data_IF_236405489666
#
_entry.id   IF_236405489666
#
_cell.length_a   1.000
_cell.length_b   1.000
_cell.length_c   1.000
_cell.angle_alpha   90.00
_cell.angle_beta   90.00
_cell.angle_gamma   90.00
#
_symmetry.space_group_name_H-M   'P 1'
#
loop_
_entity.id
_entity.type
_entity.pdbx_description
1 polymer ?
#
# COMPACT_ATOMS: atom_id res chain seq x y z
N UNK A 1 64.10 -19.28 68.59
CA UNK A 1 62.68 -19.15 68.45
C UNK A 1 62.26 -17.72 68.89
N UNK A 2 62.17 -16.83 67.95
CA UNK A 2 61.11 -16.93 66.88
C UNK A 2 59.92 -15.92 68.17
N UNK A 3 60.22 -14.48 67.74
CA UNK A 3 59.11 -13.26 68.11
C UNK A 3 57.62 -13.91 67.64
N UNK A 4 56.64 -13.17 68.42
CA UNK A 4 55.86 -12.11 67.53
C UNK A 4 55.18 -11.23 68.33
N UNK A 5 55.11 -9.82 67.67
CA UNK A 5 54.46 -8.13 68.17
C UNK A 5 53.27 -8.30 67.75
N UNK A 6 52.10 -7.74 68.99
CA UNK A 6 51.09 -7.49 68.76
C UNK A 6 50.77 -5.85 68.06
N UNK A 7 50.26 -5.39 67.06
CA UNK A 7 49.28 -4.65 66.78
C UNK A 7 48.04 -5.05 65.94
N UNK A 8 47.17 -3.30 65.81
CA UNK A 8 46.28 -3.99 66.49
C UNK A 8 45.17 -3.74 64.78
N UNK A 9 43.42 -3.99 65.14
CA UNK A 9 42.78 -3.90 64.40
C UNK A 9 42.33 -2.77 63.78
N UNK A 10 42.45 -2.71 62.85
CA UNK A 10 41.82 -1.58 61.99
C UNK A 10 40.32 -1.47 61.44
N UNK A 11 39.45 -1.09 61.74
CA UNK A 11 38.09 -0.75 61.23
C UNK A 11 38.28 0.09 59.98
N UNK A 12 38.08 -1.02 58.99
CA UNK A 12 37.64 -0.17 57.00
C UNK A 12 36.01 0.05 57.16
N UNK A 13 35.45 1.55 57.25
CA UNK A 13 34.74 1.57 56.66
C UNK A 13 34.59 1.82 55.51
N UNK A 14 33.79 0.46 55.19
CA UNK A 14 33.18 0.33 53.64
C UNK A 14 32.12 1.21 53.15
N UNK A 15 32.49 2.00 52.18
CA UNK A 15 32.15 2.96 51.38
C UNK A 15 31.27 2.58 50.10
N UNK A 16 30.00 2.49 50.80
CA UNK A 16 29.18 1.97 49.56
C UNK A 16 29.10 2.90 48.21
N UNK A 17 29.57 1.91 47.15
CA UNK A 17 29.59 2.22 45.61
C UNK A 17 28.29 2.66 45.69
N UNK A 18 27.48 3.36 45.72
CA UNK A 18 26.14 3.53 44.73
C UNK A 18 26.54 2.58 43.51
N UNK A 19 25.61 2.16 43.04
CA UNK A 19 25.55 1.63 42.03
C UNK A 19 25.16 2.45 40.92
N UNK A 20 25.69 2.77 40.14
CA UNK A 20 24.90 3.72 39.04
C UNK A 20 24.25 2.03 38.18
N UNK A 21 22.98 2.60 38.50
CA UNK A 21 21.53 1.99 37.74
C UNK A 21 22.42 2.29 36.10
N UNK A 22 23.02 1.18 35.71
CA UNK A 22 22.99 1.58 34.10
C UNK A 22 21.60 1.83 33.31
N UNK A 23 21.45 3.15 32.94
CA UNK A 23 20.31 3.31 32.07
C UNK A 23 20.31 2.45 30.83
N UNK A 24 19.31 1.83 30.85
CA UNK A 24 18.93 1.16 29.41
C UNK A 24 19.67 2.01 28.56
N UNK A 25 20.43 1.42 27.64
CA UNK A 25 20.63 2.30 26.28
C UNK A 25 19.25 2.88 25.19
N UNK A 26 18.38 1.91 25.39
CA UNK A 26 17.23 2.65 24.44
C UNK A 26 16.68 2.57 25.60
N UNK A 27 15.19 4.34 24.64
CA UNK A 27 14.42 5.14 25.60
C UNK A 27 12.99 5.02 24.75
N UNK A 28 12.56 3.37 25.41
CA UNK A 28 11.49 2.79 24.41
C UNK A 28 10.15 3.87 24.82
N UNK A 29 10.22 4.34 26.50
CA UNK A 29 9.06 5.13 26.83
C UNK A 29 8.88 6.62 27.55
N UNK A 30 7.68 6.85 27.36
CA UNK A 30 7.70 8.43 27.80
C UNK A 30 6.45 8.15 28.77
N UNK A 31 6.20 9.36 29.98
CA UNK A 31 5.68 9.21 30.77
C UNK A 31 4.90 10.76 30.62
N UNK A 32 3.07 10.95 31.04
CA UNK A 32 2.80 11.78 31.04
C UNK A 32 3.20 13.31 31.22
N UNK A 33 2.54 14.01 30.10
CA UNK A 33 3.43 15.75 30.21
C UNK A 33 4.55 16.06 29.52
N UNK A 34 4.91 14.70 28.87
CA UNK A 34 5.76 14.99 27.76
C UNK A 34 6.07 15.88 26.61
N UNK A 35 6.89 16.64 26.42
CA UNK A 35 6.83 17.26 25.01
C UNK A 35 7.80 17.02 24.34
N UNK A 36 7.85 16.99 23.10
CA UNK A 36 8.66 16.79 22.07
C UNK A 36 8.35 18.06 20.77
N UNK A 37 9.67 18.84 20.42
CA UNK A 37 9.87 19.66 19.56
C UNK A 37 10.41 19.42 18.58
N UNK A 38 10.31 19.45 17.21
CA UNK A 38 10.49 19.25 16.01
C UNK A 38 10.95 19.92 15.44
N UNK A 39 12.51 19.98 16.22
CA UNK A 39 13.44 21.32 16.24
C UNK A 39 14.99 20.60 15.27
N UNK A 40 15.65 21.33 13.82
CA UNK A 40 17.07 21.03 13.99
C UNK A 40 17.92 20.79 14.83
N UNK A 41 17.71 21.08 16.22
CA UNK A 41 18.79 20.70 17.39
C UNK A 41 18.18 19.64 18.11
N UNK A 42 17.33 18.99 17.28
CA UNK A 42 16.92 18.12 18.45
C UNK A 42 17.68 16.52 18.89
N UNK A 43 17.31 16.23 19.82
CA UNK A 43 18.50 14.99 20.00
C UNK A 43 18.39 13.73 19.07
N UNK A 44 19.11 12.63 19.11
CA UNK A 44 19.02 11.81 17.70
C UNK A 44 18.50 12.35 16.83
N UNK A 45 18.53 13.40 16.37
CA UNK A 45 18.35 14.00 14.48
C UNK A 45 19.30 13.41 13.90
N UNK A 46 19.31 12.84 12.72
CA UNK A 46 20.30 12.29 11.80
C UNK A 46 19.85 12.78 9.73
N UNK A 47 20.67 13.03 9.51
CA UNK A 47 20.17 12.94 8.16
C UNK A 47 21.00 12.00 7.10
N UNK A 48 20.25 11.33 6.18
CA UNK A 48 20.52 10.23 5.07
C UNK A 48 20.54 10.75 3.99
N UNK A 49 21.50 10.08 3.46
CA UNK A 49 22.09 10.50 1.56
C UNK A 49 21.00 10.28 0.55
N UNK A 50 20.20 9.79 1.44
CA UNK A 50 19.08 9.54 0.47
C UNK A 50 18.12 10.85 0.42
N UNK A 51 18.04 12.08 0.88
CA UNK A 51 17.68 13.25 1.60
C UNK A 51 16.39 13.38 2.55
N UNK A 52 16.32 11.67 3.18
CA UNK A 52 15.59 11.67 4.47
C UNK A 52 16.11 12.24 5.81
N UNK A 53 15.18 12.61 6.54
CA UNK A 53 15.98 12.73 8.07
C UNK A 53 14.81 12.25 8.98
N UNK A 54 15.37 12.02 10.20
CA UNK A 54 14.61 11.31 11.14
C UNK A 54 14.94 11.75 12.61
N UNK A 55 14.47 12.34 13.44
CA UNK A 55 14.55 12.91 14.88
C UNK A 55 13.59 11.58 15.72
N UNK A 56 14.38 10.54 16.43
CA UNK A 56 13.65 9.75 16.85
C UNK A 56 13.32 10.48 18.33
N UNK A 57 12.11 10.53 18.96
CA UNK A 57 11.75 10.62 20.35
C UNK A 57 11.79 9.13 21.03
N UNK A 58 11.63 8.33 20.33
CA UNK A 58 11.62 6.83 21.23
C UNK A 58 12.69 6.08 20.25
N UNK A 59 13.16 4.77 20.81
CA UNK A 59 13.94 3.86 20.27
C UNK A 59 14.12 2.74 21.00
N UNK A 60 13.56 1.96 20.42
CA UNK A 60 13.61 0.38 21.19
C UNK A 60 14.72 -0.35 20.86
N UNK A 61 15.51 -1.09 21.62
CA UNK A 61 16.76 -1.74 21.23
C UNK A 61 18.07 -1.24 20.75
N UNK A 62 19.32 -1.90 21.24
CA UNK A 62 20.49 -1.79 21.14
C UNK A 62 21.51 -1.89 19.57
N UNK A 63 21.19 -3.26 19.15
CA UNK A 63 21.88 -3.00 17.81
C UNK A 63 21.25 -3.57 16.69
N UNK A 64 21.51 -2.99 15.94
CA UNK A 64 20.84 -4.05 14.21
C UNK A 64 19.97 -2.82 13.44
N UNK A 65 19.13 -3.58 13.02
CA UNK A 65 17.56 -3.09 12.63
C UNK A 65 16.43 -2.88 13.69
N UNK A 66 16.24 -1.25 14.01
CA UNK A 66 15.22 -1.69 15.23
C UNK A 66 14.52 -0.15 14.99
N UNK A 67 13.57 -0.29 15.35
CA UNK A 67 11.94 0.42 15.53
C UNK A 67 12.40 1.68 16.36
N UNK A 68 11.92 2.96 15.72
CA UNK A 68 12.11 4.22 16.09
C UNK A 68 11.01 5.03 15.91
N UNK A 69 10.49 5.72 16.94
CA UNK A 69 9.28 6.97 16.39
C UNK A 69 9.59 8.44 16.51
N UNK A 70 9.24 8.80 16.03
CA UNK A 70 9.65 10.50 15.50
C UNK A 70 9.38 11.22 14.69
N UNK A 71 9.70 12.06 14.22
CA UNK A 71 9.50 13.25 12.94
C UNK A 71 10.57 12.66 12.00
N UNK A 72 9.69 12.27 10.86
CA UNK A 72 10.34 11.70 9.76
C UNK A 72 10.50 12.98 8.27
N UNK A 73 11.40 13.32 7.64
CA UNK A 73 11.05 14.00 6.33
C UNK A 73 11.66 13.04 5.57
N UNK A 74 11.60 13.55 3.84
CA UNK A 74 12.56 13.14 3.10
C UNK A 74 12.75 14.34 1.74
N UNK A 75 13.34 14.56 0.89
CA UNK A 75 13.49 15.69 -0.08
C UNK A 75 14.02 16.67 0.51
N UNK A 76 13.55 18.39 0.32
CA UNK A 76 13.54 19.20 1.11
C UNK A 76 13.71 19.44 2.44
N UNK A 77 12.49 18.72 2.96
CA UNK A 77 12.01 18.70 5.17
C UNK A 77 11.20 19.89 4.93
N UNK A 78 10.47 20.33 3.92
CA UNK A 78 9.35 21.55 4.82
C UNK A 78 8.34 20.61 5.00
N UNK A 79 8.42 19.25 5.10
CA UNK A 79 6.95 18.43 5.79
C UNK A 79 7.56 17.38 6.64
N UNK A 80 7.09 17.46 7.93
CA UNK A 80 7.26 16.02 8.38
C UNK A 80 6.24 15.51 9.03
N UNK A 81 6.54 13.92 8.85
CA UNK A 81 5.73 13.10 9.50
C UNK A 81 5.85 12.78 11.10
N UNK A 82 4.60 12.24 11.94
CA UNK A 82 5.19 11.62 13.37
C UNK A 82 5.14 10.49 12.63
N UNK A 83 6.54 9.42 12.64
CA UNK A 83 6.29 7.90 11.97
C UNK A 83 7.02 7.26 13.27
N UNK A 84 6.41 5.78 12.68
CA UNK A 84 7.32 4.73 13.69
C UNK A 84 8.30 4.15 12.04
N UNK A 85 9.67 3.90 12.38
CA UNK A 85 10.61 3.66 11.47
C UNK A 85 11.24 2.96 11.85
N UNK A 86 11.97 1.97 11.13
CA UNK A 86 12.64 0.82 11.17
C UNK A 86 14.53 1.87 10.67
N UNK A 87 15.59 1.72 11.63
CA UNK A 87 16.74 2.38 11.63
C UNK A 87 17.52 1.32 11.96
N UNK A 88 19.06 1.78 11.43
CA UNK A 88 20.05 0.86 12.09
C UNK A 88 20.48 1.52 13.11
N UNK A 89 21.36 0.69 14.15
CA UNK A 89 21.57 1.04 15.52
C UNK A 89 22.99 0.19 15.91
N UNK A 90 23.61 1.03 16.55
CA UNK A 90 25.03 0.31 17.08
C UNK A 90 24.90 -0.14 18.62
N UNK A 91 25.38 -0.67 19.47
CA UNK A 91 25.62 -1.28 20.85
C UNK A 91 24.93 -0.32 21.66
N UNK A 92 24.98 0.92 21.26
CA UNK A 92 24.56 2.01 22.36
C UNK A 92 23.25 2.93 21.87
N UNK A 93 22.69 1.86 21.31
CA UNK A 93 21.05 3.24 20.31
C UNK A 93 21.79 4.32 19.42
N UNK A 94 22.50 4.38 19.15
CA UNK A 94 22.68 5.40 18.10
C UNK A 94 22.48 5.18 16.48
N UNK A 95 21.47 6.11 15.88
CA UNK A 95 21.63 5.57 14.86
C UNK A 95 22.36 5.85 13.82
N UNK A 96 22.81 4.98 12.83
CA UNK A 96 23.77 4.68 12.32
C UNK A 96 23.96 4.78 10.65
N UNK A 97 25.08 4.16 9.81
CA UNK A 97 24.83 4.01 8.54
C UNK A 97 24.05 4.92 7.98
N UNK A 98 23.79 6.54 7.74
CA UNK A 98 23.28 7.17 7.18
C UNK A 98 23.42 6.87 5.38
N UNK A 99 24.52 6.36 4.52
CA UNK A 99 24.25 6.24 3.96
C UNK A 99 23.98 4.91 2.69
N UNK A 100 23.38 3.62 3.76
CA UNK A 100 23.08 2.65 3.72
C UNK A 100 21.87 1.94 3.92
N UNK A 101 21.45 2.32 5.12
CA UNK A 101 20.58 2.04 6.26
C UNK A 101 19.17 3.05 5.69
N UNK A 102 19.06 3.38 5.13
CA UNK A 102 18.23 4.54 4.85
C UNK A 102 16.87 3.75 5.80
N UNK A 103 15.92 4.96 6.51
CA UNK A 103 14.99 4.90 7.34
C UNK A 103 13.50 4.19 6.50
N UNK A 104 13.18 3.06 7.09
CA UNK A 104 11.78 2.85 6.33
C UNK A 104 10.46 2.78 7.45
N UNK A 105 9.65 3.59 6.61
CA UNK A 105 8.55 4.65 7.40
C UNK A 105 7.50 3.15 7.57
N UNK A 106 7.35 2.64 8.40
CA UNK A 106 6.33 1.54 8.75
C UNK A 106 4.78 1.93 9.01
N UNK A 107 5.01 3.09 9.69
CA UNK A 107 3.70 3.76 10.36
C UNK A 107 3.49 5.15 10.13
N UNK A 108 2.35 5.94 10.07
CA UNK A 108 2.33 7.29 10.66
C UNK A 108 1.19 8.02 10.76
N UNK A 109 1.32 9.10 11.55
CA UNK A 109 -0.14 9.37 12.11
C UNK A 109 -1.11 10.60 11.19
N UNK A 110 -0.09 11.56 10.83
CA UNK A 110 -0.78 12.61 9.85
C UNK A 110 -0.18 12.73 8.49
N UNK A 111 -0.29 11.56 7.90
CA UNK A 111 -0.39 11.14 6.25
C UNK A 111 -1.17 12.93 5.33
N UNK A 112 -1.96 12.93 5.89
CA UNK A 112 -3.09 13.85 5.19
C UNK A 112 -3.01 15.10 5.63
N UNK A 113 -2.08 15.41 6.74
CA UNK A 113 -2.02 16.54 7.56
C UNK A 113 -0.16 16.86 7.88
N UNK A 114 0.36 16.68 6.96
CA UNK A 114 2.22 16.77 7.34
C UNK A 114 2.46 18.19 7.96
N UNK A 115 3.09 18.29 9.14
CA UNK A 115 3.43 19.82 9.81
C UNK A 115 4.84 19.96 9.38
N UNK A 116 5.23 21.25 9.94
CA UNK A 116 6.15 21.97 9.50
C UNK A 116 7.10 21.84 10.81
N UNK A 117 8.34 22.32 10.64
CA UNK A 117 9.96 22.95 11.56
C UNK A 117 8.71 23.27 12.76
N UNK A 118 9.44 23.14 14.14
CA UNK A 118 8.72 23.57 15.03
C UNK A 118 7.13 23.20 14.99
N UNK A 119 6.93 21.98 15.03
CA UNK A 119 5.82 21.12 15.70
C UNK A 119 6.47 20.91 16.67
N UNK A 120 4.55 20.12 17.09
CA UNK A 120 4.99 20.01 18.38
C UNK A 120 4.31 18.46 19.18
N UNK A 121 4.79 17.49 19.35
CA UNK A 121 4.18 16.20 19.74
C UNK A 121 4.49 16.57 21.51
N UNK A 122 3.02 16.29 21.71
CA UNK A 122 2.97 16.31 23.38
C UNK A 122 1.64 14.75 23.95
N UNK A 123 2.53 13.94 25.24
CA UNK A 123 1.70 13.03 25.67
C UNK A 123 1.00 14.03 26.74
N UNK A 124 -0.10 14.72 26.64
CA UNK A 124 -0.87 15.09 27.54
C UNK A 124 -1.10 14.62 28.95
N UNK A 125 -0.95 15.67 30.50
CA UNK A 125 -1.52 14.93 31.92
C UNK A 125 -2.78 14.45 31.47
N UNK A 126 -3.76 14.47 30.43
CA UNK A 126 -5.01 14.21 30.42
C UNK A 126 -4.76 12.70 29.80
N UNK A 127 -3.30 12.25 29.17
CA UNK A 127 -3.36 10.84 28.84
C UNK A 127 -3.83 11.00 27.49
N UNK A 128 -3.70 12.18 26.58
CA UNK A 128 -3.85 12.19 25.01
C UNK A 128 -2.23 12.74 24.34
N UNK A 129 -1.88 11.35 22.92
CA UNK A 129 -1.10 12.08 22.00
C UNK A 129 -1.16 13.41 21.09
N UNK A 130 -0.62 14.15 21.26
CA UNK A 130 -1.51 15.22 20.43
C UNK A 130 -0.46 15.80 19.50
N UNK A 131 -0.41 16.05 17.93
CA UNK A 131 0.56 16.32 17.41
C UNK A 131 -0.23 17.92 17.18
N UNK A 132 0.73 19.36 17.25
CA UNK A 132 0.45 20.21 16.44
C UNK A 132 0.96 20.80 15.62
N UNK A 133 1.32 21.71 14.53
CA UNK A 133 1.81 22.25 13.76
C UNK A 133 2.59 23.69 14.17
N UNK A 134 3.29 23.93 13.90
CA UNK A 134 4.37 24.85 14.37
C UNK A 134 3.39 26.58 14.53
N UNK A 135 2.19 26.65 13.92
CA UNK A 135 1.05 27.40 14.52
C UNK A 135 0.42 27.00 15.52
N UNK A 136 0.27 25.76 15.64
CA UNK A 136 -0.81 25.39 17.04
C UNK A 136 -1.77 25.40 16.34
N UNK A 137 -1.83 24.79 15.38
CA UNK A 137 -3.05 23.87 14.48
C UNK A 137 -3.16 22.20 14.80
N UNK A 138 -4.22 21.60 15.20
CA UNK A 138 -3.65 20.22 15.61
C UNK A 138 -3.85 19.85 14.06
N UNK A 139 -3.09 18.80 14.10
CA UNK A 139 -2.61 18.10 12.93
C UNK A 139 -3.47 16.70 12.97
N UNK A 140 -3.19 16.15 14.24
CA UNK A 140 -3.21 14.52 14.66
C UNK A 140 -3.63 14.38 16.39
N UNK A 141 -4.43 13.59 16.50
CA UNK A 141 -3.93 12.88 17.93
C UNK A 141 -5.03 12.17 18.46
N UNK A 142 -4.18 10.81 19.49
CA UNK A 142 -5.53 9.74 19.72
C UNK A 142 -6.50 9.96 20.15
N UNK A 143 -6.76 10.71 20.51
CA UNK A 143 -8.21 11.13 21.38
C UNK A 143 -8.64 9.97 22.68
N UNK A 144 -7.78 10.00 23.38
CA UNK A 144 -7.34 9.29 24.23
C UNK A 144 -7.58 9.74 25.90
N UNK A 145 -7.68 11.35 25.94
CA UNK A 145 -7.82 12.57 26.81
C UNK A 145 -9.02 11.28 27.68
N UNK A 146 -8.73 11.59 29.14
CA UNK A 146 -9.35 11.05 30.36
C UNK A 146 -9.58 9.29 30.10
N UNK A 147 -9.02 8.51 28.88
CA UNK A 147 -8.89 7.32 29.12
C UNK A 147 -8.17 6.43 30.11
N UNK A 148 -7.61 7.07 31.44
CA UNK A 148 -7.20 6.50 32.36
C UNK A 148 -5.33 6.07 31.58
N UNK A 149 -4.49 6.93 30.52
CA UNK A 149 -3.82 6.70 29.86
C UNK A 149 -2.38 7.12 30.93
N UNK A 150 -1.46 5.68 31.56
CA UNK A 150 -0.56 6.20 32.12
C UNK A 150 0.83 6.65 31.71
N UNK A 151 1.06 6.07 30.49
CA UNK A 151 2.07 6.06 29.21
C UNK A 151 2.45 6.24 28.26
N UNK A 152 3.72 6.00 27.57
CA UNK A 152 3.76 5.73 26.28
C UNK A 152 4.40 4.96 26.41
N UNK A 153 4.47 3.88 24.94
CA UNK A 153 5.83 2.54 24.91
C UNK A 153 6.19 2.48 23.33
N UNK A 154 7.11 2.09 23.01
CA UNK A 154 7.39 1.47 21.68
C UNK A 154 7.73 -0.15 22.03
N UNK A 155 7.16 -0.99 21.46
CA UNK A 155 7.25 -2.52 21.69
C UNK A 155 8.89 -2.92 20.63
N UNK A 156 8.92 -4.12 20.88
CA UNK A 156 10.16 -4.80 20.26
C UNK A 156 9.70 -4.89 18.58
N UNK A 157 8.00 -5.26 18.61
CA UNK A 157 7.43 -5.12 17.44
C UNK A 157 7.34 -4.03 16.63
N UNK A 158 7.44 -2.53 17.05
CA UNK A 158 7.64 -1.26 16.17
C UNK A 158 5.83 -0.84 16.81
N UNK A 159 5.60 -1.65 17.76
CA UNK A 159 3.92 -1.27 18.50
C UNK A 159 4.13 0.03 19.10
N UNK A 160 3.46 1.37 19.02
CA UNK A 160 3.49 2.53 19.90
C UNK A 160 1.95 2.83 20.79
N UNK A 161 2.08 2.40 21.91
CA UNK A 161 1.16 2.06 22.74
C UNK A 161 0.79 2.80 23.94
N UNK A 162 -0.44 3.60 24.09
CA UNK A 162 -0.66 4.06 25.24
C UNK A 162 -0.98 2.81 26.32
N UNK A 163 -0.43 2.88 27.71
CA UNK A 163 -0.93 2.06 28.32
C UNK A 163 -1.31 2.46 29.18
N UNK A 164 -2.43 2.02 30.30
CA UNK A 164 -3.00 2.48 31.65
C UNK A 164 -2.32 1.93 32.74
N UNK A 165 -2.36 2.01 34.05
CA UNK A 165 -1.82 1.74 35.48
C UNK A 165 -1.69 0.34 35.91
N UNK A 166 -2.80 -0.22 34.76
CA UNK A 166 -2.34 -2.13 34.70
C UNK A 166 -1.61 -2.72 33.60
N UNK A 167 -0.92 -1.36 32.97
CA UNK A 167 -0.33 -2.07 31.65
C UNK A 167 -1.26 -2.50 30.44
N UNK A 168 -2.54 -2.19 30.89
CA UNK A 168 -3.53 -2.88 29.64
C UNK A 168 -3.45 -1.57 28.47
N UNK A 169 -3.47 -1.76 26.91
CA UNK A 169 -3.50 -1.13 26.37
C UNK A 169 -5.16 -0.02 25.87
N UNK A 170 -4.33 1.23 25.90
CA UNK A 170 -5.57 2.29 25.96
C UNK A 170 -6.01 2.44 24.46
N UNK A 171 -4.79 2.65 23.55
CA UNK A 171 -4.65 2.97 21.99
C UNK A 171 -3.31 2.58 21.55
N UNK A 172 -3.49 2.12 20.51
CA UNK A 172 -2.40 1.26 19.95
C UNK A 172 -2.19 1.92 18.06
N UNK A 173 -0.58 2.20 17.89
CA UNK A 173 -0.52 2.18 16.42
C UNK A 173 -1.12 1.03 15.24
N UNK A 174 -0.82 -0.03 16.00
CA UNK A 174 -1.07 -1.63 15.18
C UNK A 174 -2.52 -1.32 14.76
N UNK A 175 -3.77 -0.96 15.69
CA UNK A 175 -5.09 -0.50 15.10
C UNK A 175 -5.51 0.24 14.09
N UNK A 176 -4.50 1.21 13.97
CA UNK A 176 -4.50 2.31 12.97
C UNK A 176 -3.35 2.02 11.71
N UNK A 177 -3.33 0.75 10.52
CA UNK A 177 -2.53 0.90 10.04
C UNK A 177 -2.68 1.86 8.52
N UNK A 178 -1.39 1.76 8.16
CA UNK A 178 -1.08 3.30 7.17
C UNK A 178 -1.15 1.90 5.65
N UNK A 179 0.48 2.02 5.09
CA UNK A 179 0.58 1.22 3.86
C UNK A 179 1.69 -0.27 3.95
N UNK A 180 1.96 -0.12 5.24
CA UNK A 180 2.63 -1.16 6.12
C UNK A 180 2.36 -2.46 6.72
N UNK A 181 3.00 -3.50 7.14
CA UNK A 181 2.42 -4.49 7.68
C UNK A 181 4.05 -4.70 8.48
N UNK A 182 4.37 -5.18 9.38
CA UNK A 182 5.50 -5.22 10.51
C UNK A 182 5.21 -6.92 10.93
N UNK A 183 6.27 -8.07 11.50
CA UNK A 183 5.99 -9.15 11.85
C UNK A 183 5.53 -8.77 12.92
N UNK A 184 4.22 -9.48 13.56
CA UNK A 184 3.28 -9.79 14.60
C UNK A 184 2.13 -8.63 14.52
N UNK A 185 2.24 -7.93 13.39
CA UNK A 185 1.17 -6.97 13.50
C UNK A 185 -0.32 -7.75 13.08
N UNK A 186 -1.34 -7.68 13.32
CA UNK A 186 -2.42 -8.40 13.33
C UNK A 186 -3.62 -7.30 12.11
N UNK A 187 -4.09 -7.78 11.06
CA UNK A 187 -5.27 -6.65 10.31
C UNK A 187 -6.81 -7.39 10.28
N UNK A 188 -7.31 -6.97 11.14
CA UNK A 188 -9.20 -7.59 10.91
C UNK A 188 -10.19 -7.05 9.97
N UNK A 189 -11.00 -7.74 10.03
CA UNK A 189 -12.07 -6.96 9.20
C UNK A 189 -12.57 -5.69 9.51
N UNK A 190 -12.21 -4.95 8.22
CA UNK A 190 -12.66 -3.69 8.34
C UNK A 190 -11.34 -2.53 8.78
N UNK A 191 -10.10 -3.32 8.51
CA UNK A 191 -8.88 -2.24 8.18
C UNK A 191 -8.18 -2.40 7.19
N UNK A 192 -7.56 -1.61 6.57
CA UNK A 192 -7.09 -1.33 4.82
C UNK A 192 -5.78 -0.74 5.44
N UNK A 193 -4.65 -1.83 4.30
CA UNK A 193 -3.97 -0.90 3.95
C UNK A 193 -4.06 -0.03 2.90
N UNK A 194 -3.26 1.23 2.89
CA UNK A 194 -3.65 2.41 2.05
C UNK A 194 -1.90 2.55 1.29
N UNK A 195 -2.04 2.34 -0.13
CA UNK A 195 -1.18 3.06 -0.96
C UNK A 195 -0.89 4.23 -0.43
N UNK A 196 0.54 5.07 -0.49
CA UNK A 196 1.08 6.54 -0.62
C UNK A 196 0.45 6.91 -2.62
N UNK A 197 0.42 8.00 -2.50
CA UNK A 197 0.65 8.83 -3.84
C UNK A 197 1.24 8.32 -5.09
N UNK A 198 2.88 8.48 -4.43
CA UNK A 198 4.34 8.04 -5.09
C UNK A 198 4.98 7.43 -3.83
N UNK A 199 5.94 7.17 -3.80
CA UNK A 199 7.17 7.08 -3.26
C UNK A 199 7.48 8.29 -2.73
N UNK A 200 7.43 9.21 -3.02
CA UNK A 200 7.41 10.81 -2.73
C UNK A 200 6.52 11.39 -2.06
N UNK A 201 5.63 10.92 -2.37
CA UNK A 201 4.18 11.57 -1.01
C UNK A 201 3.57 10.91 -1.03
N UNK A 202 3.29 11.15 0.73
CA UNK A 202 2.83 10.27 1.27
C UNK A 202 1.16 10.17 1.71
N UNK A 203 0.65 11.39 0.97
CA UNK A 203 -0.67 11.75 1.45
C UNK A 203 -2.03 10.39 1.06
N UNK A 204 -2.84 10.09 2.05
CA UNK A 204 -3.57 9.07 1.82
C UNK A 204 -4.49 9.58 0.32
N UNK A 205 -4.87 8.61 -0.39
CA UNK A 205 -5.15 8.81 -1.53
C UNK A 205 -4.67 8.34 -2.88
N UNK A 206 -3.56 7.55 -2.38
CA UNK A 206 -3.19 6.16 -3.50
C UNK A 206 -3.98 5.09 -4.21
N UNK A 207 -4.21 5.19 -5.06
CA UNK A 207 -4.92 4.33 -5.83
C UNK A 207 -5.55 3.19 -5.56
N UNK A 208 -4.69 2.65 -4.27
CA UNK A 208 -4.81 1.25 -4.00
C UNK A 208 -4.76 0.67 -2.49
N UNK A 209 -5.93 0.20 -2.46
CA UNK A 209 -5.79 -0.49 -0.72
C UNK A 209 -5.81 -2.08 -0.79
N UNK A 210 -5.53 -2.75 0.46
CA UNK A 210 -4.82 -3.80 0.60
C UNK A 210 -5.66 -4.19 2.22
N UNK A 211 -6.85 -5.23 2.16
CA UNK A 211 -7.65 -5.43 3.24
C UNK A 211 -7.96 -7.00 3.71
N UNK A 212 -8.26 -7.34 5.07
CA UNK A 212 -8.71 -8.47 5.27
C UNK A 212 -10.08 -7.91 5.70
N UNK A 213 -10.54 -9.41 5.30
CA UNK A 213 -12.13 -9.40 5.28
C UNK A 213 -12.32 -10.93 6.29
N UNK A 214 -13.48 -10.90 6.59
CA UNK A 214 -14.08 -11.91 7.53
C UNK A 214 -13.40 -13.48 6.53
N UNK A 215 -13.79 -13.38 5.60
CA UNK A 215 -13.76 -14.31 4.53
C UNK A 215 -12.53 -14.27 3.64
N UNK A 216 -11.34 -13.83 4.04
CA UNK A 216 -10.03 -13.61 3.34
C UNK A 216 -9.56 -11.97 3.05
N UNK A 217 -8.65 -11.92 1.90
CA UNK A 217 -7.78 -10.92 1.64
C UNK A 217 -8.40 -10.02 0.29
N UNK A 218 -8.41 -9.13 0.39
CA UNK A 218 -8.91 -9.05 -0.94
C UNK A 218 -8.11 -7.11 -1.09
N UNK A 219 -7.71 -7.07 -2.72
CA UNK A 219 -7.05 -5.83 -2.76
C UNK A 219 -7.88 -5.00 -4.17
N UNK A 220 -7.87 -3.77 -3.63
CA UNK A 220 -8.71 -2.73 -4.53
C UNK A 220 -7.47 -2.17 -5.58
N UNK A 221 -8.29 -1.50 -6.44
CA UNK A 221 -8.22 0.03 -7.47
C UNK A 221 -9.35 0.86 -6.97
N UNK A 222 -9.04 1.71 -6.02
CA UNK A 222 -10.07 2.79 -5.45
C UNK A 222 -10.41 3.71 -6.39
N UNK A 223 -11.39 3.11 -7.79
CA UNK A 223 -11.74 3.57 -8.77
C UNK A 223 -13.29 3.69 -8.51
N UNK A 224 -14.04 4.12 -9.40
CA UNK A 224 -15.33 4.85 -9.03
C UNK A 224 -16.33 3.69 -9.76
N UNK A 225 -17.21 2.70 -9.47
CA UNK A 225 -16.79 1.70 -8.40
C UNK A 225 -15.45 0.94 -7.95
N UNK A 226 -14.90 1.14 -6.72
CA UNK A 226 -13.97 0.13 -6.57
C UNK A 226 -13.64 -1.01 -7.44
N UNK A 227 -12.45 -1.42 -7.80
CA UNK A 227 -12.40 -2.37 -8.55
C UNK A 227 -11.60 -3.86 -8.14
N UNK A 228 -11.77 -4.88 -7.58
CA UNK A 228 -10.66 -5.63 -7.26
C UNK A 228 -9.62 -6.54 -8.30
N UNK A 229 -8.85 -6.29 -7.46
CA UNK A 229 -7.61 -6.87 -9.01
C UNK A 229 -7.03 -7.79 -7.98
N UNK A 230 -7.19 -8.67 -6.89
CA UNK A 230 -7.19 -9.14 -6.22
C UNK A 230 -7.88 -9.98 -5.15
N UNK A 231 -8.17 -11.13 -5.13
CA UNK A 231 -8.74 -11.56 -3.94
C UNK A 231 -8.73 -13.40 -3.49
N UNK A 232 -8.12 -13.39 -2.57
CA UNK A 232 -8.01 -15.22 -2.09
C UNK A 232 -9.05 -14.74 -0.33
N UNK A 233 -9.83 -16.23 -0.96
CA UNK A 233 -10.90 -16.41 0.17
C UNK A 233 -10.93 -17.85 0.34
N UNK A 234 -11.54 -18.41 1.73
CA UNK A 234 -11.63 -19.25 1.89
C UNK A 234 -12.79 -20.42 1.78
N UNK A 235 -13.88 -19.67 1.02
CA UNK A 235 -15.22 -19.90 1.03
C UNK A 235 -15.70 -20.80 2.38
N UNK A 236 -17.09 -20.46 2.08
CA UNK A 236 -17.61 -20.87 3.60
C UNK A 236 -18.07 -19.88 4.45
N UNK A 237 -19.53 -19.74 5.02
CA UNK A 237 -19.81 -19.09 6.21
C UNK A 237 -19.25 -19.68 7.57
N UNK A 238 -18.47 -18.97 7.89
CA UNK A 238 -18.46 -18.71 9.26
C UNK A 238 -19.07 -19.24 10.18
N UNK A 239 -19.62 -20.03 10.63
CA UNK A 239 -20.81 -20.26 12.10
C UNK A 239 -20.04 -20.55 13.16
N UNK A 240 -19.12 -20.10 13.44
CA UNK A 240 -18.43 -19.91 14.57
C UNK A 240 -18.65 -19.18 15.55
N UNK A 241 -19.03 -17.60 15.07
CA UNK A 241 -19.32 -16.79 15.88
C UNK A 241 -18.02 -15.90 16.07
N UNK A 242 -16.55 -16.29 15.88
CA UNK A 242 -15.46 -15.80 15.97
C UNK A 242 -14.59 -14.90 14.77
N UNK A 243 -14.35 -13.56 14.97
CA UNK A 243 -14.07 -12.53 13.50
C UNK A 243 -12.54 -13.53 13.08
N UNK A 244 -12.37 -13.55 11.58
CA UNK A 244 -11.20 -13.88 11.70
C UNK A 244 -10.22 -12.91 11.34
N UNK A 245 -8.54 -12.81 11.45
CA UNK A 245 -7.32 -11.99 11.07
C UNK A 245 -7.17 -12.48 10.51
N UNK A 246 -6.49 -11.11 9.72
CA UNK A 246 -4.96 -11.67 8.97
C UNK A 246 -3.48 -11.34 9.95
N UNK A 247 -2.50 -12.04 9.96
CA UNK A 247 -1.46 -11.63 10.83
C UNK A 247 -0.18 -12.03 9.90
N UNK A 248 0.87 -11.27 10.32
CA UNK A 248 1.98 -11.43 9.30
C UNK A 248 2.66 -11.88 10.31
N UNK A 249 3.67 -13.11 9.99
CA UNK A 249 4.33 -14.33 10.92
C UNK A 249 5.24 -14.19 10.07
N UNK A 250 6.68 -14.94 10.71
CA UNK A 250 7.99 -14.71 10.02
C UNK A 250 7.89 -16.24 9.29
N UNK A 251 7.88 -16.12 8.28
CA UNK A 251 7.34 -16.83 7.06
C UNK A 251 6.07 -17.15 6.01
N UNK A 252 5.11 -16.12 6.56
CA UNK A 252 3.89 -16.19 6.19
C UNK A 252 2.61 -15.13 6.82
N UNK A 253 1.81 -15.00 5.50
CA UNK A 253 0.69 -14.12 5.88
C UNK A 253 -0.58 -14.88 6.11
N UNK A 254 -0.97 -15.36 7.13
CA UNK A 254 -1.71 -16.26 7.65
C UNK A 254 -3.28 -15.51 8.08
N UNK A 255 -3.93 -16.05 7.59
CA UNK A 255 -5.41 -16.16 8.03
C UNK A 255 -5.58 -16.61 8.88
N UNK A 256 -5.79 -16.42 10.52
CA UNK A 256 -6.49 -17.25 11.36
C UNK A 256 -7.92 -16.57 12.00
N UNK A 257 -8.14 -17.70 13.19
CA UNK A 257 -9.10 -17.70 13.77
C UNK A 257 -8.99 -17.70 15.29
N UNK A 258 -9.75 -18.25 15.80
CA UNK A 258 -9.99 -18.86 17.20
C UNK A 258 -9.27 -20.34 17.35
N UNK A 259 -9.06 -21.04 16.00
CA UNK A 259 -8.43 -22.24 16.13
C UNK A 259 -7.01 -22.08 16.10
N UNK A 260 -5.90 -22.92 16.73
CA UNK A 260 -4.27 -22.88 16.72
C UNK A 260 -3.76 -22.45 15.27
N UNK A 261 -4.28 -23.34 14.26
CA UNK A 261 -4.33 -23.73 12.39
C UNK A 261 -4.69 -22.38 11.79
N UNK A 262 -3.67 -22.04 11.25
CA UNK A 262 -4.82 -21.16 9.93
C UNK A 262 -5.31 -21.65 8.94
N UNK A 263 -6.68 -20.75 8.68
CA UNK A 263 -7.71 -21.14 7.91
C UNK A 263 -6.92 -21.10 6.40
N UNK A 264 -5.81 -19.98 6.07
CA UNK A 264 -5.14 -20.00 4.95
C UNK A 264 -3.55 -18.97 4.80
N UNK A 265 -3.55 -19.72 4.53
CA UNK A 265 -1.39 -19.50 4.40
C UNK A 265 -0.83 -19.34 2.99
N UNK A 266 -0.46 -17.66 2.93
CA UNK A 266 0.60 -17.23 2.12
C UNK A 266 1.88 -17.54 2.67
N UNK A 267 2.74 -18.17 1.80
CA UNK A 267 4.06 -18.59 2.24
C UNK A 267 4.65 -17.50 1.86
N UNK A 268 5.95 -16.67 2.61
CA UNK A 268 6.79 -15.90 2.19
C UNK A 268 7.84 -16.26 2.97
N UNK A 269 8.86 -15.31 2.13
CA UNK A 269 10.51 -15.83 2.43
C UNK A 269 10.75 -15.85 3.87
N UNK A 270 11.19 -17.18 5.13
CA UNK A 270 11.38 -16.55 6.01
C UNK A 270 12.53 -15.67 6.40
N UNK A 271 12.35 -14.64 7.41
CA UNK A 271 13.00 -13.68 7.90
C UNK A 271 14.25 -13.87 8.48
N UNK A 272 15.18 -13.55 7.85
CA UNK A 272 16.97 -13.76 8.57
C UNK A 272 17.16 -12.29 9.48
N UNK A 273 16.34 -11.63 9.28
CA UNK A 273 16.65 -10.00 9.76
C UNK A 273 15.60 -9.56 9.87
N UNK A 274 15.57 -7.91 9.70
CA UNK A 274 14.38 -7.48 10.06
C UNK A 274 13.55 -7.23 8.89
N UNK A 275 12.32 -7.22 8.70
CA UNK A 275 11.32 -7.58 7.74
C UNK A 275 10.37 -6.87 7.49
N UNK A 276 9.98 -6.05 7.01
CA UNK A 276 8.62 -5.19 6.27
C UNK A 276 7.62 -5.67 5.04
N UNK A 277 6.50 -4.88 5.13
CA UNK A 277 5.61 -5.54 3.97
C UNK A 277 4.99 -4.22 3.60
N UNK A 278 4.91 -3.81 2.68
CA UNK A 278 4.87 -2.70 2.33
C UNK A 278 3.66 -2.72 0.85
N UNK A 279 2.35 -1.83 1.35
CA UNK A 279 1.98 -1.80 -0.39
C UNK A 279 1.87 -0.73 -1.14
N UNK A 280 2.49 -0.93 -2.01
CA UNK A 280 3.04 -0.01 -2.84
C UNK A 280 2.30 0.96 -3.79
N UNK A 281 2.48 2.39 -4.37
CA UNK A 281 1.43 3.00 -4.90
C UNK A 281 1.34 2.45 -6.34
N UNK A 282 1.48 1.40 -6.87
CA UNK A 282 1.85 0.63 -8.07
C UNK A 282 0.96 -0.56 -8.00
N UNK A 283 0.05 -0.81 -6.70
CA UNK A 283 -0.82 -1.90 -6.09
C UNK A 283 0.26 -3.41 -5.62
N UNK A 284 1.48 -3.39 -6.14
CA UNK A 284 2.01 -4.64 -5.68
C UNK A 284 2.41 -4.50 -3.70
N UNK A 285 2.14 -5.76 -2.90
CA UNK A 285 2.37 -5.86 -2.04
C UNK A 285 3.64 -6.76 -1.70
N UNK A 286 4.54 -6.13 -1.15
CA UNK A 286 6.27 -6.05 -1.30
C UNK A 286 7.04 -6.57 0.13
N UNK A 287 7.23 -7.41 0.31
CA UNK A 287 8.23 -7.63 1.43
C UNK A 287 9.34 -7.13 0.88
N UNK A 288 10.31 -6.33 1.92
CA UNK A 288 11.36 -5.89 2.16
C UNK A 288 12.02 -6.62 3.44
N UNK A 289 13.62 -7.02 2.93
CA UNK A 289 14.28 -7.37 4.08
C UNK A 289 15.94 -6.61 4.08
N UNK A 290 16.52 -6.72 5.37
CA UNK A 290 17.61 -6.05 5.43
C UNK A 290 18.63 -7.38 5.01
N UNK A 291 19.28 -6.89 4.11
CA UNK A 291 20.97 -8.01 3.69
C UNK A 291 21.71 -6.92 3.33
N UNK A 292 22.40 -6.21 4.52
CA UNK A 292 23.13 -5.46 3.74
C UNK A 292 22.45 -3.68 3.56
N UNK A 293 21.72 -4.09 2.91
CA UNK A 293 20.53 -2.60 2.41
C UNK A 293 19.20 -3.77 2.29
N UNK A 294 18.14 -2.49 1.97
CA UNK A 294 16.85 -3.35 1.73
C UNK A 294 16.63 -3.67 0.57
N UNK A 295 16.74 -4.94 0.69
CA UNK A 295 16.24 -5.53 -0.73
C UNK A 295 14.77 -6.02 -0.74
N UNK A 296 14.25 -6.13 -1.87
CA UNK A 296 12.94 -6.80 -1.72
C UNK A 296 12.79 -8.22 -1.92
N UNK A 297 12.46 -9.11 -1.39
CA UNK A 297 12.50 -10.44 -1.39
C UNK A 297 11.56 -11.08 -1.53
N UNK A 298 9.95 -10.50 -1.93
CA UNK A 298 8.93 -10.81 -2.15
C UNK A 298 7.88 -9.87 -2.66
N UNK A 299 7.18 -10.23 -3.61
CA UNK A 299 6.05 -9.59 -3.84
C UNK A 299 4.49 -10.55 -4.18
N UNK A 300 3.98 -10.47 -3.20
CA UNK A 300 3.06 -11.57 -2.58
C UNK A 300 1.83 -11.85 -3.30
N UNK A 301 1.46 -10.79 -4.14
CA UNK A 301 0.48 -10.88 -5.08
C UNK A 301 0.61 -11.54 -6.57
N UNK A 302 2.00 -10.86 -6.88
CA UNK A 302 2.04 -11.16 -8.21
C UNK A 302 2.43 -12.65 -8.39
N UNK A 303 2.21 -13.77 -7.71
CA UNK A 303 2.65 -15.21 -7.40
C UNK A 303 1.39 -16.28 -7.49
N UNK A 304 0.03 -15.56 -7.96
CA UNK A 304 -1.07 -15.87 -7.97
C UNK A 304 -1.07 -15.31 -9.51
N UNK A 305 -1.59 -14.78 -9.53
CA UNK A 305 -2.16 -13.98 -11.27
C UNK A 305 -1.34 -13.33 -11.96
N UNK A 306 0.14 -13.21 -11.86
CA UNK A 306 0.80 -13.08 -12.44
C UNK A 306 0.72 -11.22 -12.56
N UNK A 307 1.93 -10.87 -13.56
CA UNK A 307 2.21 -9.15 -13.58
C UNK A 307 1.25 -8.78 -14.28
N UNK A 308 0.57 -9.16 -15.08
CA UNK A 308 -0.40 -8.07 -16.09
C UNK A 308 -1.74 -8.09 -15.57
N UNK A 309 -1.75 -8.95 -13.97
CA UNK A 309 -3.38 -8.70 -13.14
C UNK A 309 -3.34 -7.29 -12.40
N UNK A 310 -2.15 -6.32 -12.66
CA UNK A 310 -1.92 -5.21 -11.97
C UNK A 310 -2.83 -4.50 -12.71
N UNK A 311 -3.45 -3.15 -11.93
CA UNK A 311 -4.73 -2.38 -12.55
C UNK A 311 -3.23 -1.67 -13.73
N UNK A 312 -2.38 -0.89 -12.84
CA UNK A 312 -1.90 0.15 -13.65
C UNK A 312 -0.68 -0.41 -14.37
N UNK A 313 -0.16 -1.59 -14.86
CA UNK A 313 1.10 -2.06 -15.55
C UNK A 313 1.06 -1.70 -16.63
N UNK A 314 0.48 -1.89 -17.64
CA UNK A 314 0.59 -0.85 -18.65
C UNK A 314 -0.46 0.41 -18.86
N UNK A 315 -0.84 0.90 -18.25
CA UNK A 315 -2.04 2.04 -18.06
C UNK A 315 -2.99 2.30 -18.69
N UNK A 316 -3.87 3.12 -18.62
CA UNK A 316 -5.22 3.24 -19.03
C UNK A 316 -4.91 2.49 -20.61
N UNK A 317 -6.44 1.78 -20.76
CA UNK A 317 -6.38 1.06 -22.45
C UNK A 317 -5.43 0.81 -22.39
N UNK A 318 -3.91 0.32 -22.09
CA UNK A 318 -2.48 -0.62 -22.68
C UNK A 318 -3.38 -2.29 -22.29
N UNK A 319 -2.24 -2.60 -23.42
CA UNK A 319 -2.90 -4.58 -23.34
C UNK A 319 -1.32 -5.10 -22.43
N UNK A 320 -1.76 -5.93 -21.09
CA UNK A 320 0.21 -6.35 -20.69
C UNK A 320 -0.53 -7.93 -21.33
N UNK A 321 0.78 -8.27 -22.37
CA UNK A 321 1.51 -9.76 -23.00
C UNK A 321 2.35 -10.05 -22.12
N UNK A 322 2.80 -11.12 -21.28
CA UNK A 322 4.23 -11.50 -20.73
C UNK A 322 4.69 -10.36 -20.32
N UNK A 323 4.34 -9.35 -19.52
CA UNK A 323 5.10 -7.98 -19.03
C UNK A 323 5.19 -6.82 -19.91
N UNK A 324 5.19 -6.81 -20.89
CA UNK A 324 5.23 -6.25 -22.81
C UNK A 324 3.53 -5.55 -22.67
N UNK A 325 3.81 -4.13 -22.76
CA UNK A 325 2.70 -3.13 -23.10
C UNK A 325 2.28 -2.60 -24.59
N UNK A 326 1.35 -2.70 -25.01
CA UNK A 326 0.95 -2.73 -25.99
C UNK A 326 -0.58 -1.50 -26.42
N UNK A 327 -0.68 -1.36 -27.59
CA UNK A 327 -2.14 -0.57 -27.56
C UNK A 327 -3.25 -1.47 -28.15
N UNK A 328 -4.53 -1.28 -28.14
CA UNK A 328 -5.71 -2.21 -28.91
C UNK A 328 -5.44 -1.65 -30.03
N UNK A 329 -5.46 -2.57 -31.18
CA UNK A 329 -5.38 -2.77 -33.06
C UNK A 329 -6.39 -3.03 -33.13
N UNK A 330 -7.11 -2.76 -34.64
CA UNK A 330 -8.14 -3.81 -34.66
C UNK A 330 -7.46 -4.54 -35.76
N UNK A 331 -8.30 -5.95 -35.97
CA UNK A 331 -7.65 -6.89 -36.81
C UNK A 331 -7.97 -6.43 -37.97
N UNK A 332 -8.60 -5.92 -38.37
CA UNK A 332 -9.11 -5.86 -39.78
C UNK A 332 -8.95 -4.31 -40.65
N UNK A 333 -8.73 -3.36 -39.93
CA UNK A 333 -8.38 -2.57 -40.99
C UNK A 333 -7.05 -1.15 -40.09
N UNK A 334 -6.52 -0.69 -41.00
CA UNK A 334 -5.45 0.15 -40.96
C UNK A 334 -5.83 1.36 -39.71
N UNK A 335 -6.86 1.35 -38.98
CA UNK A 335 -7.50 2.38 -38.84
C UNK A 335 -7.18 2.30 -37.36
N UNK A 336 -6.38 3.32 -36.60
CA UNK A 336 -6.24 3.05 -35.27
C UNK A 336 -6.86 4.44 -34.25
N UNK A 337 -7.93 3.12 -33.33
CA UNK A 337 -8.62 4.35 -32.13
C UNK A 337 -7.81 4.62 -30.98
N UNK A 338 -6.21 4.12 -30.84
CA UNK A 338 -5.45 4.29 -29.49
C UNK A 338 -4.35 4.31 -29.74
N UNK A 339 -3.37 5.64 -29.00
CA UNK A 339 -2.37 5.59 -29.61
C UNK A 339 -1.49 5.92 -28.06
N UNK A 340 0.38 5.26 -28.42
CA UNK A 340 0.40 5.53 -27.03
C UNK A 340 1.30 6.71 -26.76
N UNK A 341 0.63 6.87 -25.13
CA UNK A 341 1.10 8.13 -24.82
C UNK A 341 2.88 8.34 -24.77
N UNK A 342 3.52 7.19 -24.65
CA UNK A 342 5.00 7.60 -25.20
C UNK A 342 5.50 6.23 -25.80
N UNK A 343 6.15 6.65 -26.84
CA UNK A 343 6.83 5.41 -27.71
C UNK A 343 7.72 4.34 -27.09
N UNK A 344 8.44 5.46 -26.01
CA UNK A 344 9.68 4.99 -24.98
C UNK A 344 9.36 4.43 -23.89
N UNK A 345 7.91 4.60 -23.65
CA UNK A 345 7.61 4.74 -22.19
C UNK A 345 5.83 3.62 -22.26
N UNK A 346 6.25 2.70 -23.18
CA UNK A 346 4.83 1.66 -23.26
C UNK A 346 3.78 1.72 -22.17
N UNK A 347 4.36 1.34 -21.00
CA UNK A 347 3.87 1.33 -19.57
C UNK A 347 2.63 2.44 -19.36
N UNK A 348 3.22 3.69 -19.67
CA UNK A 348 2.16 4.44 -19.34
C UNK A 348 0.78 4.64 -20.14
N UNK A 349 0.71 3.81 -20.94
CA UNK A 349 -0.30 3.44 -21.44
C UNK A 349 -1.20 4.06 -22.75
N UNK A 350 -2.32 4.10 -23.28
CA UNK A 350 -2.67 4.16 -24.30
C UNK A 350 -3.63 5.37 -24.09
N UNK A 351 -4.18 6.43 -24.93
CA UNK A 351 -5.58 7.11 -25.15
C UNK A 351 -5.85 6.91 -26.49
N UNK A 352 -7.50 7.00 -26.09
CA UNK A 352 -8.48 7.19 -28.03
C UNK A 352 -8.07 8.68 -28.37
N UNK A 353 -8.02 8.37 -29.32
CA UNK A 353 -7.48 9.06 -30.25
C UNK A 353 -8.79 10.27 -30.51
N UNK A 354 -9.85 9.99 -30.29
CA UNK A 354 -11.50 10.90 -30.40
C UNK A 354 -11.99 10.23 -29.38
N UNK A 355 -12.15 11.66 -28.49
CA UNK A 355 -13.10 11.26 -27.22
C UNK A 355 -14.55 10.72 -27.48
N UNK A 356 -15.33 9.52 -26.40
CA UNK A 356 -16.34 9.05 -26.66
C UNK A 356 -17.11 10.22 -25.53
N UNK A 357 -18.36 11.23 -26.57
CA UNK A 357 -19.21 11.70 -26.07
C UNK A 357 -20.59 10.65 -26.11
N UNK A 358 -21.29 10.80 -25.31
CA UNK A 358 -22.73 10.48 -25.28
C UNK A 358 -23.48 11.31 -26.00
N UNK A 359 -23.49 11.89 -26.73
CA UNK A 359 -24.55 12.88 -27.53
C UNK A 359 -25.31 12.27 -28.49
N UNK A 360 -24.59 10.97 -29.65
CA UNK A 360 -25.19 10.42 -30.52
C UNK A 360 -24.36 9.10 -30.15
N UNK A 361 -25.84 8.20 -29.74
CA UNK A 361 -25.21 6.86 -29.59
C UNK A 361 -25.28 5.75 -31.18
N UNK A 362 -25.11 6.28 -32.16
CA UNK A 362 -25.01 6.02 -33.91
C UNK A 362 -23.59 6.18 -33.86
N UNK A 363 -22.93 7.43 -33.13
CA UNK A 363 -21.68 7.00 -33.26
C UNK A 363 -20.42 6.33 -32.44
N UNK A 364 -20.82 5.13 -31.78
CA UNK A 364 -20.31 4.56 -30.97
C UNK A 364 -20.10 3.24 -31.63
N UNK A 365 -18.97 2.75 -31.66
CA UNK A 365 -18.57 1.75 -32.89
C UNK A 365 -18.20 0.81 -31.23
N UNK A 366 -17.99 -0.83 -31.48
CA UNK A 366 -17.10 -1.40 -29.92
C UNK A 366 -15.36 -2.02 -31.26
N UNK A 367 -14.74 -1.85 -30.47
CA UNK A 367 -13.16 -2.10 -30.95
C UNK A 367 -13.25 -3.66 -30.57
N UNK A 368 -13.16 -4.60 -31.30
CA UNK A 368 -13.29 -5.89 -31.30
C UNK A 368 -12.29 -6.80 -30.74
N UNK A 369 -12.10 -7.16 -29.64
CA UNK A 369 -10.42 -7.61 -29.84
C UNK A 369 -10.63 -9.39 -28.90
N UNK A 370 -9.79 -10.45 -29.62
CA UNK A 370 -9.91 -11.68 -29.14
C UNK A 370 -9.04 -11.98 -28.27
N UNK A 371 -9.09 -12.65 -27.11
CA UNK A 371 -7.77 -13.44 -26.37
C UNK A 371 -7.32 -11.88 -25.30
N UNK A 372 -8.12 -11.04 -25.17
CA UNK A 372 -8.10 -9.90 -24.74
C UNK A 372 -9.33 -9.91 -22.97
N UNK A 373 -8.69 -9.82 -21.94
CA UNK A 373 -9.61 -10.52 -20.25
C UNK A 373 -9.28 -8.80 -19.92
N UNK A 374 -10.00 -8.68 -18.43
CA UNK A 374 -9.90 -7.78 -17.67
C UNK A 374 -9.72 -8.00 -15.93
N UNK A 375 -8.60 -7.81 -15.21
CA UNK A 375 -8.31 -8.52 -14.32
C UNK A 375 -9.50 -8.30 -13.02
N UNK A 376 -10.64 -7.31 -13.28
CA UNK A 376 -11.72 -7.03 -12.30
C UNK A 376 -13.07 -7.42 -12.40
N UNK A 377 -12.87 -8.48 -13.70
CA UNK A 377 -14.18 -8.94 -14.07
C UNK A 377 -14.99 -9.70 -13.01
N UNK A 378 -16.53 -9.23 -12.88
CA UNK A 378 -17.28 -9.76 -12.33
C UNK A 378 -18.39 -9.25 -12.69
N UNK A 379 -19.15 -10.24 -13.42
CA UNK A 379 -20.51 -10.38 -14.17
C UNK A 379 -21.42 -9.82 -13.73
N UNK A 380 -22.17 -8.68 -14.64
CA UNK A 380 -22.95 -7.85 -14.38
C UNK A 380 -24.12 -8.29 -15.29
N UNK A 381 -24.14 -9.64 -16.39
CA UNK A 381 -24.97 -10.30 -16.89
C UNK A 381 -24.52 -11.88 -17.24
N UNK A 382 -25.37 -12.64 -16.64
CA UNK A 382 -25.06 -14.17 -16.76
C UNK A 382 -25.59 -14.78 -17.57
N UNK A 383 -24.67 -15.65 -18.22
CA UNK A 383 -25.30 -16.94 -19.37
C UNK A 383 -25.93 -15.98 -20.87
N UNK A 384 -24.99 -14.95 -20.81
CA UNK A 384 -25.40 -14.49 -22.26
C UNK A 384 -24.90 -15.05 -22.98
N UNK A 385 -25.24 -14.17 -24.54
CA UNK A 385 -24.55 -14.20 -25.70
C UNK A 385 -23.75 -12.93 -25.70
N UNK A 386 -22.56 -12.57 -27.02
CA UNK A 386 -21.69 -11.77 -27.47
C UNK A 386 -22.89 -10.74 -27.65
N UNK A 387 -23.57 -10.82 -28.62
CA UNK A 387 -24.20 -9.14 -29.39
C UNK A 387 -24.93 -8.65 -28.06
N UNK A 388 -25.81 -9.64 -26.86
CA UNK A 388 -26.52 -9.29 -25.86
C UNK A 388 -25.72 -8.36 -25.58
N UNK A 389 -24.32 -9.03 -25.03
CA UNK A 389 -23.47 -7.97 -24.13
C UNK A 389 -22.87 -6.93 -25.10
N UNK A 390 -22.86 -6.81 -25.97
CA UNK A 390 -22.32 -5.77 -27.09
C UNK A 390 -23.27 -4.49 -26.83
N UNK A 391 -24.12 -4.98 -27.03
CA UNK A 391 -25.80 -3.85 -27.27
C UNK A 391 -25.69 -3.15 -25.79
N UNK A 392 -25.99 -4.32 -24.37
CA UNK A 392 -25.85 -3.39 -23.62
C UNK A 392 -24.48 -2.16 -22.72
N UNK A 393 -23.35 -2.83 -23.83
CA UNK A 393 -22.48 -1.70 -22.95
C UNK A 393 -22.99 -0.27 -24.21
N UNK A 394 -23.24 -0.80 -25.90
CA UNK A 394 -23.92 0.46 -26.75
C UNK A 394 -24.66 1.42 -26.23
N UNK A 395 -25.77 0.86 -25.59
CA UNK A 395 -27.15 1.27 -24.71
C UNK A 395 -26.30 2.21 -23.36
N UNK A 396 -25.74 1.85 -23.00
CA UNK A 396 -25.19 2.59 -21.54
C UNK A 396 -23.69 3.11 -21.76
N UNK A 397 -24.35 4.64 -21.43
CA UNK A 397 -23.22 6.27 -22.06
C UNK A 397 -21.70 5.80 -21.35
N UNK A 398 -22.15 5.26 -19.51
CA UNK A 398 -21.28 5.07 -18.80
C UNK A 398 -20.21 4.13 -19.44
N UNK A 399 -21.11 2.93 -19.46
CA UNK A 399 -19.93 1.79 -20.31
C UNK A 399 -18.87 1.77 -21.41
N UNK A 400 -17.60 1.95 -20.70
CA UNK A 400 -16.64 2.11 -21.75
C UNK A 400 -16.17 1.00 -22.57
N UNK A 401 -16.24 -0.76 -21.97
CA UNK A 401 -15.98 -1.49 -22.48
C UNK A 401 -17.00 -2.69 -22.56
N UNK A 402 -17.10 -3.60 -22.98
CA UNK A 402 -17.74 -4.76 -22.56
C UNK A 402 -16.90 -6.15 -22.45
N UNK A 403 -16.84 -6.79 -22.02
CA UNK A 403 -16.10 -8.29 -21.43
C UNK A 403 -16.40 -9.19 -21.52
N UNK A 404 -16.40 -9.77 -22.41
CA UNK A 404 -17.31 -11.73 -22.51
C UNK A 404 -16.31 -12.59 -22.48
N UNK A 405 -16.50 -13.97 -20.93
CA UNK A 405 -16.35 -14.37 -20.81
C UNK A 405 -16.64 -16.25 -21.19
N UNK A 406 -16.42 -16.96 -22.15
CA UNK A 406 -17.12 -18.21 -22.18
C UNK A 406 -16.67 -19.68 -22.16
N UNK A 407 -17.21 -20.69 -21.58
CA UNK A 407 -16.61 -21.83 -21.84
C UNK A 407 -15.73 -21.92 -23.23
N UNK A 408 -14.47 -23.14 -23.07
CA UNK A 408 -13.89 -23.08 -24.35
C UNK A 408 -14.79 -23.24 -25.64
N UNK A 409 -15.14 -22.96 -27.06
CA UNK A 409 -15.78 -22.76 -27.77
C UNK A 409 -17.80 -22.76 -27.83
N UNK A 410 -17.95 -22.52 -26.55
CA UNK A 410 -19.32 -21.47 -25.64
C UNK A 410 -19.42 -21.00 -26.60
N UNK A 411 -21.02 -20.76 -26.72
CA UNK A 411 -21.88 -19.97 -27.23
C UNK A 411 -22.60 -18.43 -26.09
N UNK A 412 -22.34 -19.33 -25.26
CA UNK A 412 -22.89 -18.40 -24.01
C UNK A 412 -21.67 -18.60 -22.42
N UNK A 413 -22.15 -17.01 -22.13
CA UNK A 413 -20.78 -16.72 -21.25
C UNK A 413 -21.55 -15.61 -20.12
N UNK A 414 -20.83 -15.28 -19.52
CA UNK A 414 -20.64 -13.69 -18.43
C UNK A 414 -20.15 -12.59 -19.11
N UNK A 415 -21.25 -11.75 -19.05
CA UNK A 415 -20.47 -9.94 -19.57
C UNK A 415 -20.34 -9.40 -18.19
N UNK A 416 -19.25 -8.20 -18.33
CA UNK A 416 -18.98 -7.15 -17.50
C UNK A 416 -18.59 -6.03 -18.28
N UNK A 417 -19.32 -4.78 -17.33
CA UNK A 417 -19.68 -3.14 -18.26
C UNK A 417 -19.07 -2.37 -17.31
N UNK A 418 -17.80 -2.89 -17.24
CA UNK A 418 -16.99 -1.34 -16.36
C UNK A 418 -17.29 -0.05 -16.92
N UNK A 419 -17.45 0.80 -16.10
CA UNK A 419 -17.42 2.42 -16.07
C UNK A 419 -15.82 2.94 -16.76
N UNK A 420 -14.69 2.65 -16.24
CA UNK A 420 -13.70 3.04 -16.33
C UNK A 420 -12.45 1.82 -16.69
N UNK A 421 -11.36 1.80 -17.45
CA UNK A 421 -10.67 0.95 -17.89
C UNK A 421 -9.55 0.91 -17.37
N UNK A 422 -8.42 0.31 -16.81
CA UNK A 422 -7.01 0.25 -16.04
C UNK A 422 -6.24 -0.68 -17.36
N UNK A 423 -5.37 -1.23 -16.75
CA UNK A 423 -4.30 -2.01 -18.11
C UNK A 423 -5.32 -3.54 -18.34
N UNK A 424 -5.38 -3.83 -19.49
CA UNK A 424 -5.89 -4.57 -20.03
C UNK A 424 -5.17 -5.65 -20.09
N UNK A 425 -5.37 -7.32 -20.00
CA UNK A 425 -4.87 -8.35 -19.95
C UNK A 425 -4.61 -9.28 -21.18
N UNK A 426 -3.85 -10.17 -21.70
CA UNK A 426 -4.00 -11.28 -22.54
C UNK A 426 -4.36 -12.39 -22.20
N UNK A 427 -5.04 -13.02 -23.09
CA UNK A 427 -6.03 -14.20 -21.50
C UNK A 427 -5.09 -15.69 -22.85
N UNK A 428 -4.14 -16.14 -21.82
CA UNK A 428 -3.37 -17.47 -21.84
C UNK A 428 -4.29 -18.70 -21.56
N UNK A 429 -4.93 -18.93 -22.70
CA UNK A 429 -6.31 -20.23 -22.98
C UNK A 429 -5.56 -21.60 -22.25
N UNK A 430 -4.57 -21.79 -22.27
CA UNK A 430 -3.94 -23.04 -22.10
C UNK A 430 -4.11 -22.75 -20.12
N UNK A 431 -3.46 -21.73 -19.38
CA UNK A 431 -3.93 -21.64 -18.07
C UNK A 431 -5.23 -21.05 -17.92
N UNK A 432 -5.98 -20.77 -18.21
CA UNK A 432 -7.35 -19.97 -18.04
C UNK A 432 -8.50 -21.01 -18.28
N UNK A 433 -8.18 -21.68 -19.25
CA UNK A 433 -9.25 -22.66 -19.97
C UNK A 433 -10.58 -21.96 -20.18
N UNK A 434 -10.97 -21.08 -20.47
CA UNK A 434 -12.06 -19.82 -20.98
C UNK A 434 -11.34 -19.35 -22.55
N UNK A 435 -12.64 -18.84 -23.14
CA UNK A 435 -12.57 -17.62 -24.20
C UNK A 435 -12.61 -16.57 -23.69
N UNK A 436 -12.26 -15.18 -24.07
CA UNK A 436 -12.04 -14.00 -23.59
C UNK A 436 -12.01 -13.26 -24.62
N UNK A 437 -13.15 -12.08 -24.75
CA UNK A 437 -12.96 -11.12 -25.80
C UNK A 437 -13.64 -9.80 -24.98
N UNK A 438 -12.69 -8.41 -25.51
CA UNK A 438 -12.90 -7.40 -25.52
C UNK A 438 -13.19 -6.43 -26.21
N UNK A 439 -14.32 -5.76 -26.02
CA UNK A 439 -15.33 -5.28 -27.03
C UNK A 439 -15.72 -3.71 -26.55
N UNK A 440 -14.15 -2.81 -26.55
CA UNK A 440 -13.77 -1.59 -26.70
C UNK A 440 -14.58 -0.83 -26.96
N UNK A 441 -15.71 0.51 -26.44
CA UNK A 441 -16.17 1.02 -27.24
C UNK A 441 -15.41 2.38 -27.79
N UNK A 442 -15.33 2.85 -28.75
CA UNK A 442 -14.57 3.59 -29.77
C UNK A 442 -15.38 4.60 -30.21
N UNK A 443 -15.32 6.22 -30.58
CA UNK A 443 -16.20 7.23 -31.45
C UNK A 443 -15.33 6.78 -33.13
N UNK A 444 -16.21 6.91 -34.05
CA UNK A 444 -16.50 7.06 -35.29
C UNK A 444 -16.34 8.61 -35.79
N UNK A 445 -15.54 9.23 -36.46
CA UNK A 445 -16.17 10.43 -37.11
C UNK A 445 -16.64 9.96 -38.32
N UNK A 446 -18.03 10.26 -38.65
CA UNK A 446 -18.44 10.31 -40.21
C UNK A 446 -17.28 10.93 -41.12
N UNK A 447 -17.73 9.57 -42.81
CA UNK A 447 -16.71 10.17 -43.40
C UNK A 447 -17.20 11.54 -44.20
N UNK A 448 -16.78 12.73 -44.32
CA UNK A 448 -17.55 13.60 -45.10
C UNK A 448 -18.28 13.19 -46.32
N UNK A 449 -19.45 13.50 -46.44
CA UNK A 449 -20.16 13.02 -47.78
C UNK A 449 -19.60 13.14 -48.67
N UNK A 450 -19.41 12.05 -49.62
CA UNK A 450 -18.56 12.92 -51.26
C UNK A 450 -19.16 13.63 -51.83
N UNK A 451 -18.25 14.98 -52.05
CA UNK A 451 -19.01 15.77 -52.90
C UNK A 451 -19.78 15.51 -54.12
N UNK A 452 -21.10 15.14 -54.22
CA UNK A 452 -21.65 14.73 -55.51
C UNK A 452 -20.94 15.65 -56.77
N UNK A 453 -20.36 15.75 -57.78
CA UNK A 453 -19.50 16.29 -58.78
C UNK A 453 -21.47 16.63 -59.27
N UNK A 454 -21.53 18.09 -59.46
CA UNK A 454 -22.15 18.95 -60.62
C UNK A 454 -21.51 18.64 -61.63
N UNK A 455 -22.00 17.94 -62.51
CA UNK A 455 -21.83 17.91 -64.01
C UNK A 455 -22.48 18.61 -64.84
N UNK A 456 -21.38 20.26 -64.63
CA UNK A 456 -21.42 20.97 -66.06
C UNK A 456 -21.85 20.45 -67.19
N UNK A 457 -23.00 20.19 -67.83
CA UNK A 457 -23.23 20.42 -69.68
C UNK A 457 -22.30 21.60 -69.77
N UNK A 458 -21.41 21.67 -70.76
CA UNK A 458 -21.11 22.76 -71.75
C UNK A 458 -21.66 22.22 -72.92
N UNK A 459 -22.83 22.95 -73.32
CA UNK A 459 -22.90 23.21 -74.77
C UNK A 459 -22.37 24.14 -75.81
N UNK A 460 -22.54 23.28 -76.56
CA UNK A 460 -21.58 23.98 -78.16
C UNK A 460 -21.71 25.58 -77.85
N UNK A 461 -20.71 26.13 -78.64
CA UNK A 461 -20.76 26.74 -79.59
C UNK A 461 -19.57 26.31 -80.88
#
# INVERSE_FOLDING_TARGET
MALYKIFPLAFILCCSFHLIASQPWDYPTANLSTTWVNSISAPHSVAFTDGSTVRAILLRGTFGPRYACGFYCNGNCESYLFAIFIVQTNSVSFITSPSIGFPQVVWSANRNKPVKINSTLQLTAQGDLVLRDADGTLAWSTNSAGKSVAGLSLTDEGNLVLFDSKNATVWQSFDHPTDSLVPGQKLVSGMKLTASVSTTKWTEGGLFSFSATDDGLVAFVESKPPQTYFERSIGGLNTSGGSNYVMYLNGSLSLLSNSKDPQMLISIPPASSAQYMKLESNGHLKVYEWQSRWNKVDDVLTGFNGECSYPTVCGRYGICTMGQCSCPKSSSNSTSYFRKINDRLPNLGCFAITRLTCIDLNDHRLLELEDVDYFAFTADITNTDKDTCKDACLRNCSCKAAFFRTGLNGSRGDCYLPTEIFSLMNNDKDRTRYDSYAFIKVHVEAEPAAAKGKRRFMNEK
#
